data_IF_342800016988
#
_entry.id   IF_342800016988
#
_cell.length_a   1.000
_cell.length_b   1.000
_cell.length_c   1.000
_cell.angle_alpha   90.00
_cell.angle_beta   90.00
_cell.angle_gamma   90.00
#
_symmetry.space_group_name_H-M   'P 1'
#
loop_
_entity.id
_entity.type
_entity.pdbx_description
1 polymer ?
#
# COMPACT_ATOMS: atom_id res chain seq x y z
N UNK A 1 5.92 41.77 66.30
CA UNK A 1 5.91 42.51 65.35
C UNK A 1 4.83 42.51 64.31
N UNK A 2 3.44 42.28 64.32
CA UNK A 2 2.95 43.56 64.82
C UNK A 2 1.56 43.31 63.75
N UNK A 3 0.79 42.96 63.69
CA UNK A 3 -0.83 43.32 62.95
C UNK A 3 -0.83 43.90 61.53
N UNK A 4 -1.57 43.47 61.15
CA UNK A 4 -2.83 44.05 60.41
C UNK A 4 -3.31 44.02 58.97
N UNK A 5 -3.95 43.42 58.36
CA UNK A 5 -5.18 43.58 57.51
C UNK A 5 -5.10 43.81 56.25
N UNK A 6 -5.46 43.32 55.19
CA UNK A 6 -6.61 42.97 54.30
C UNK A 6 -7.04 43.83 53.19
N UNK A 7 -7.85 43.06 52.16
CA UNK A 7 -8.16 43.40 51.04
C UNK A 7 -8.10 44.16 49.80
N UNK A 8 -7.36 44.04 48.79
CA UNK A 8 -8.61 44.35 47.89
C UNK A 8 -7.28 44.16 46.23
N UNK A 9 -8.33 43.18 45.13
CA UNK A 9 -7.23 42.09 44.05
C UNK A 9 -8.57 41.58 43.38
N UNK A 10 -9.56 42.04 42.94
CA UNK A 10 -10.61 41.60 41.99
C UNK A 10 -9.91 42.32 40.66
N UNK A 11 -9.19 41.35 39.53
CA UNK A 11 -9.44 41.25 37.91
C UNK A 11 -9.48 42.44 37.10
N UNK A 12 -8.87 42.90 36.25
CA UNK A 12 -9.12 43.45 34.98
C UNK A 12 -7.79 42.46 33.87
N UNK A 13 -8.02 41.38 33.68
CA UNK A 13 -8.17 40.77 31.81
C UNK A 13 -8.71 40.98 31.26
N UNK A 14 -8.82 42.01 30.53
CA UNK A 14 -9.62 42.84 29.18
C UNK A 14 -9.32 41.63 28.45
N UNK A 15 -9.68 40.26 27.41
CA UNK A 15 -9.79 39.66 26.65
C UNK A 15 -10.19 40.64 25.92
N UNK A 16 -9.52 40.61 24.73
CA UNK A 16 -9.52 41.50 23.08
C UNK A 16 -10.70 40.76 22.51
N UNK A 17 -11.78 40.93 22.66
CA UNK A 17 -13.03 40.18 21.41
C UNK A 17 -12.25 40.76 20.01
N UNK A 18 -12.33 39.95 19.28
CA UNK A 18 -12.60 40.07 18.00
C UNK A 18 -13.57 40.64 17.23
N UNK A 19 -13.62 41.44 16.18
CA UNK A 19 -14.56 42.54 16.00
C UNK A 19 -15.94 41.98 15.64
N UNK A 20 -16.98 41.35 16.27
CA UNK A 20 -18.05 40.57 14.90
C UNK A 20 -18.25 41.55 14.59
N UNK A 21 -18.53 42.52 14.67
CA UNK A 21 -18.84 44.01 12.95
C UNK A 21 -18.08 43.53 11.83
N UNK A 22 -16.88 42.95 11.82
CA UNK A 22 -16.39 42.34 10.73
C UNK A 22 -16.79 40.90 9.56
N UNK A 23 -16.96 39.92 10.79
CA UNK A 23 -17.73 39.18 10.13
C UNK A 23 -18.94 39.14 9.33
N UNK A 24 -19.81 39.80 10.13
CA UNK A 24 -21.15 40.01 9.79
C UNK A 24 -21.10 41.04 8.24
N UNK A 25 -19.51 41.93 8.40
CA UNK A 25 -20.10 42.56 7.06
C UNK A 25 -19.41 41.78 6.06
N UNK A 26 -18.13 40.54 6.16
CA UNK A 26 -18.02 40.17 5.18
C UNK A 26 -19.17 39.08 4.70
N UNK A 27 -19.76 38.45 5.49
CA UNK A 27 -21.09 37.98 4.74
C UNK A 27 -22.27 38.33 4.25
N UNK A 28 -22.37 39.82 4.66
CA UNK A 28 -22.91 40.86 3.58
C UNK A 28 -22.71 41.34 2.38
N UNK A 29 -21.50 41.73 2.00
CA UNK A 29 -20.31 41.63 1.39
C UNK A 29 -20.48 40.45 -0.02
N UNK A 30 -20.94 38.86 0.49
CA UNK A 30 -20.91 38.26 -0.54
C UNK A 30 -22.46 37.99 -0.38
N UNK A 31 -23.68 38.70 -0.49
CA UNK A 31 -24.81 38.86 -0.61
C UNK A 31 -24.94 39.75 -1.74
N UNK A 32 -24.57 40.96 -1.77
CA UNK A 32 -24.80 42.63 -1.82
C UNK A 32 -24.10 43.17 -3.25
N UNK A 33 -23.24 42.20 -3.88
CA UNK A 33 -22.07 42.74 -5.38
C UNK A 33 -22.78 42.39 -6.03
N UNK A 34 -23.39 42.94 -7.15
CA UNK A 34 -23.69 42.72 -8.93
C UNK A 34 -22.12 42.72 -9.76
N UNK A 35 -21.37 43.74 -8.63
CA UNK A 35 -20.09 44.01 -9.86
C UNK A 35 -18.58 43.61 -9.32
N UNK A 36 -18.87 42.93 -8.68
CA UNK A 36 -17.26 41.97 -8.31
C UNK A 36 -17.87 40.28 -7.55
N UNK A 37 -17.22 39.29 -8.68
CA UNK A 37 -17.41 37.87 -7.64
C UNK A 37 -15.86 38.28 -6.68
N UNK A 38 -16.18 38.09 -5.15
CA UNK A 38 -15.31 37.79 -4.14
C UNK A 38 -14.74 36.40 -4.63
N UNK A 39 -13.42 36.57 -3.84
CA UNK A 39 -12.34 35.38 -4.85
C UNK A 39 -12.73 34.00 -3.97
N UNK A 40 -12.61 32.48 -4.08
CA UNK A 40 -13.16 31.31 -3.39
C UNK A 40 -12.28 31.48 -2.19
N UNK A 41 -11.66 31.58 -2.21
CA UNK A 41 -10.05 31.73 -1.34
C UNK A 41 -10.59 32.50 0.35
N UNK A 42 -11.20 33.56 0.03
CA UNK A 42 -12.14 34.74 1.01
C UNK A 42 -13.01 33.82 1.54
N UNK A 43 -14.36 33.04 0.63
CA UNK A 43 -15.07 32.58 1.09
C UNK A 43 -15.00 31.08 1.59
N UNK A 44 -14.12 30.38 1.55
CA UNK A 44 -13.12 28.95 2.11
C UNK A 44 -12.97 29.66 3.34
N UNK A 45 -12.04 30.99 3.36
CA UNK A 45 -11.63 31.32 5.10
C UNK A 45 -12.67 31.84 5.81
N UNK A 46 -13.85 32.25 4.78
CA UNK A 46 -15.05 32.73 6.09
C UNK A 46 -15.99 31.42 6.18
N UNK A 47 -16.13 30.29 5.27
CA UNK A 47 -16.61 29.01 5.93
C UNK A 47 -15.83 28.36 7.16
N UNK A 48 -14.46 28.47 7.28
CA UNK A 48 -14.02 27.61 7.73
C UNK A 48 -13.84 28.68 9.35
N UNK A 49 -13.53 29.96 9.40
CA UNK A 49 -14.08 30.76 10.57
C UNK A 49 -15.52 30.10 11.23
N UNK A 50 -16.44 30.11 10.54
CA UNK A 50 -17.51 29.96 10.58
C UNK A 50 -17.75 28.57 11.96
N UNK A 51 -16.93 27.52 10.94
CA UNK A 51 -17.06 25.92 11.30
C UNK A 51 -15.95 26.01 12.52
N UNK A 52 -15.27 27.00 12.62
CA UNK A 52 -14.40 26.94 13.89
C UNK A 52 -14.98 27.57 14.97
N UNK A 53 -15.85 28.83 14.83
CA UNK A 53 -16.85 29.16 16.00
C UNK A 53 -18.10 28.62 16.72
N UNK A 54 -18.13 27.45 15.36
CA UNK A 54 -19.73 26.49 15.71
C UNK A 54 -18.93 25.84 16.53
N UNK A 55 -17.77 25.12 16.31
CA UNK A 55 -17.13 24.49 17.26
C UNK A 55 -16.85 24.38 18.70
N UNK A 56 -16.59 26.01 18.87
CA UNK A 56 -16.16 26.34 19.91
C UNK A 56 -17.27 26.58 21.09
N UNK A 57 -18.45 27.23 20.35
CA UNK A 57 -19.30 27.29 20.78
C UNK A 57 -21.05 26.77 20.85
N UNK A 58 -21.13 25.73 21.43
CA UNK A 58 -21.77 24.75 20.72
C UNK A 58 -23.51 25.00 21.06
N UNK A 59 -23.76 25.70 21.76
CA UNK A 59 -25.05 26.05 22.06
C UNK A 59 -25.40 27.28 21.71
N UNK A 60 -24.63 27.96 20.74
CA UNK A 60 -25.15 29.00 20.22
C UNK A 60 -24.96 29.21 18.56
N UNK A 61 -24.42 27.77 18.19
CA UNK A 61 -24.49 27.64 17.00
C UNK A 61 -25.49 27.24 16.21
N UNK A 62 -26.89 26.29 16.70
CA UNK A 62 -28.13 26.81 16.36
C UNK A 62 -28.83 27.48 15.84
N UNK A 63 -28.92 28.63 17.05
CA UNK A 63 -29.58 30.22 16.32
C UNK A 63 -28.70 30.60 15.83
N UNK A 64 -27.47 30.52 14.92
CA UNK A 64 -26.21 31.43 14.24
C UNK A 64 -26.79 30.25 13.22
N UNK A 65 -26.79 29.22 12.86
CA UNK A 65 -27.19 28.59 11.73
C UNK A 65 -28.40 29.14 11.16
N UNK A 66 -29.63 29.02 11.99
CA UNK A 66 -30.78 29.50 11.55
C UNK A 66 -31.13 30.84 11.07
N UNK A 67 -30.27 31.83 11.52
CA UNK A 67 -30.18 32.82 11.07
C UNK A 67 -29.76 33.30 9.64
N UNK A 68 -28.71 32.28 9.72
CA UNK A 68 -28.19 32.47 7.97
C UNK A 68 -28.69 31.64 6.98
N UNK A 69 -29.24 30.51 7.74
CA UNK A 69 -30.21 30.19 6.92
C UNK A 69 -31.49 31.16 6.57
N UNK A 70 -32.24 32.24 7.46
CA UNK A 70 -33.06 32.51 7.23
C UNK A 70 -32.74 33.66 6.21
N UNK A 71 -31.50 34.22 6.41
CA UNK A 71 -30.97 35.29 5.49
C UNK A 71 -30.68 35.00 4.17
N UNK A 72 -30.19 33.87 3.97
CA UNK A 72 -30.35 33.37 2.88
C UNK A 72 -31.37 32.79 2.07
N UNK A 73 -32.50 32.22 3.12
CA UNK A 73 -34.10 32.03 2.18
C UNK A 73 -34.54 33.77 1.46
N UNK A 74 -33.97 34.70 2.77
CA UNK A 74 -34.53 35.81 2.25
C UNK A 74 -33.89 36.71 1.16
N UNK A 75 -32.67 36.27 1.13
CA UNK A 75 -32.13 37.05 -0.52
C UNK A 75 -32.26 36.22 -1.46
N UNK A 76 -32.10 34.88 -1.67
CA UNK A 76 -32.97 33.78 -2.52
C UNK A 76 -34.84 34.64 -2.93
N UNK A 77 -35.42 34.80 -2.23
CA UNK A 77 -37.06 35.47 -2.28
C UNK A 77 -37.01 36.81 -3.06
N UNK A 78 -35.92 37.81 -2.40
CA UNK A 78 -35.07 39.22 -3.28
C UNK A 78 -35.09 38.72 -4.18
N UNK A 79 -34.37 37.78 -4.70
CA UNK A 79 -33.69 37.77 -5.87
C UNK A 79 -34.53 37.11 -7.12
N UNK A 80 -35.60 36.39 -6.43
CA UNK A 80 -36.85 35.80 -7.26
C UNK A 80 -37.65 36.67 -7.70
N UNK A 81 -37.30 37.69 -6.57
CA UNK A 81 -38.63 38.52 -7.00
C UNK A 81 -38.50 39.44 -8.17
N UNK A 82 -37.29 40.18 -8.19
CA UNK A 82 -36.20 40.71 -8.87
C UNK A 82 -36.29 40.60 -9.85
N UNK A 83 -36.02 38.72 -10.27
CA UNK A 83 -36.25 38.05 -11.50
C UNK A 83 -37.79 38.19 -12.27
N UNK A 84 -38.52 38.13 -10.93
CA UNK A 84 -39.80 37.75 -11.52
C UNK A 84 -40.35 39.36 -12.33
N UNK A 85 -39.72 40.54 -11.60
CA UNK A 85 -40.19 41.56 -11.99
C UNK A 85 -39.40 42.11 -13.44
N UNK A 86 -38.49 41.42 -13.99
CA UNK A 86 -37.78 41.85 -15.05
C UNK A 86 -38.71 40.84 -15.83
N UNK A 87 -39.27 39.59 -15.67
CA UNK A 87 -39.88 38.94 -16.55
C UNK A 87 -41.32 39.74 -16.92
N UNK A 88 -41.94 39.83 -15.93
CA UNK A 88 -42.74 40.84 -15.99
C UNK A 88 -42.66 42.18 -17.30
N UNK A 89 -41.48 42.89 -16.62
CA UNK A 89 -41.20 44.26 -17.93
C UNK A 89 -40.85 43.82 -19.05
N UNK A 90 -40.18 42.58 -19.47
CA UNK A 90 -39.96 41.87 -20.81
C UNK A 90 -41.38 41.54 -21.42
N UNK A 91 -42.20 40.81 -20.88
CA UNK A 91 -43.45 40.48 -21.16
C UNK A 91 -44.46 41.74 -21.80
N UNK A 92 -44.54 42.99 -20.45
CA UNK A 92 -44.96 44.14 -20.93
C UNK A 92 -44.96 44.74 -21.72
N UNK A 93 -43.81 45.07 -21.77
CA UNK A 93 -42.77 46.38 -22.26
C UNK A 93 -41.58 46.03 -23.41
N UNK A 94 -40.89 44.50 -22.93
CA UNK A 94 -39.94 43.81 -24.25
C UNK A 94 -40.24 43.82 -25.66
N UNK A 95 -39.16 43.58 -26.61
CA UNK A 95 -39.40 44.05 -28.08
C UNK A 95 -40.05 42.38 -28.42
N UNK A 96 -40.15 41.99 -29.43
CA UNK A 96 -40.26 40.55 -29.72
C UNK A 96 -39.64 39.76 -29.75
N UNK A 97 -38.21 39.86 -30.22
CA UNK A 97 -37.18 38.93 -29.88
C UNK A 97 -37.30 38.92 -28.61
N UNK A 98 -37.15 39.85 -27.51
CA UNK A 98 -36.75 39.29 -26.23
C UNK A 98 -37.88 38.60 -25.57
N UNK A 99 -39.16 38.43 -26.12
CA UNK A 99 -40.14 37.79 -25.69
C UNK A 99 -40.38 36.44 -26.46
N UNK A 100 -39.15 36.30 -27.02
CA UNK A 100 -38.64 34.72 -28.14
C UNK A 100 -38.02 34.41 -27.39
N UNK A 101 -37.10 34.92 -26.87
CA UNK A 101 -35.96 34.58 -26.07
C UNK A 101 -36.71 34.18 -24.41
N UNK A 102 -36.98 35.11 -23.98
CA UNK A 102 -37.57 34.47 -22.63
C UNK A 102 -38.14 33.33 -22.55
N UNK A 103 -39.21 33.06 -23.78
CA UNK A 103 -40.11 31.95 -24.07
C UNK A 103 -39.41 30.42 -23.97
N UNK A 104 -38.13 30.77 -25.33
CA UNK A 104 -37.10 29.51 -25.37
C UNK A 104 -36.67 29.32 -23.88
N UNK A 105 -36.16 30.22 -23.48
CA UNK A 105 -35.49 29.95 -21.88
C UNK A 105 -36.44 29.51 -21.09
N UNK A 106 -37.64 29.57 -20.99
CA UNK A 106 -38.52 29.11 -19.82
C UNK A 106 -38.84 27.85 -20.42
N UNK A 107 -39.22 27.90 -21.83
CA UNK A 107 -38.88 26.38 -22.17
C UNK A 107 -37.89 25.02 -21.48
N UNK A 108 -36.44 25.70 -22.13
CA UNK A 108 -35.50 25.14 -21.37
C UNK A 108 -35.33 24.70 -19.82
N UNK A 109 -35.37 26.03 -19.22
CA UNK A 109 -35.69 25.59 -17.36
C UNK A 109 -36.97 24.32 -17.59
N UNK A 110 -37.96 24.85 -17.91
CA UNK A 110 -39.45 23.75 -17.85
C UNK A 110 -38.72 22.18 -18.14
N UNK A 111 -38.31 22.19 -19.35
CA UNK A 111 -37.42 20.91 -19.64
C UNK A 111 -36.16 19.84 -18.77
N UNK A 112 -35.67 20.84 -18.38
CA UNK A 112 -34.86 20.79 -17.69
C UNK A 112 -35.07 20.35 -16.43
N UNK A 113 -36.13 21.19 -15.63
CA UNK A 113 -36.91 21.12 -14.31
C UNK A 113 -38.07 19.42 -14.90
N UNK A 114 -37.88 19.20 -15.41
CA UNK A 114 -38.76 17.86 -15.88
C UNK A 114 -37.82 16.67 -15.91
N UNK A 115 -37.19 16.67 -17.06
CA UNK A 115 -36.13 15.72 -17.52
C UNK A 115 -35.00 15.39 -16.00
N UNK A 116 -34.38 16.24 -15.70
CA UNK A 116 -33.47 15.97 -14.82
C UNK A 116 -34.58 15.34 -13.82
N UNK A 117 -35.01 15.42 -12.91
CA UNK A 117 -35.47 14.52 -11.53
C UNK A 117 -36.40 12.92 -12.15
N UNK A 118 -36.29 13.47 -13.31
CA UNK A 118 -36.57 11.98 -14.21
C UNK A 118 -35.02 11.09 -14.10
N UNK A 119 -34.32 11.47 -13.99
CA UNK A 119 -33.14 11.35 -15.22
C UNK A 119 -32.25 11.11 -13.59
N UNK A 120 -32.58 11.28 -12.62
CA UNK A 120 -31.60 11.41 -10.65
C UNK A 120 -32.87 10.71 -10.47
N UNK A 121 -33.85 10.37 -10.60
CA UNK A 121 -34.75 8.75 -10.04
C UNK A 121 -34.61 7.68 -10.82
N UNK A 122 -34.11 8.04 -12.07
CA UNK A 122 -33.22 6.88 -12.99
C UNK A 122 -31.77 5.72 -12.78
N UNK A 123 -31.11 7.17 -12.43
CA UNK A 123 -29.91 6.80 -11.70
C UNK A 123 -29.54 6.12 -10.90
N UNK A 124 -30.63 6.70 -10.19
CA UNK A 124 -31.08 6.43 -8.53
C UNK A 124 -31.78 5.04 -8.18
N UNK A 125 -31.82 4.44 -9.24
CA UNK A 125 -32.25 3.03 -8.67
C UNK A 125 -31.04 1.99 -8.52
N UNK A 126 -31.20 1.42 -7.58
CA UNK A 126 -30.52 0.33 -6.89
C UNK A 126 -30.16 -0.31 -8.45
N UNK A 127 -28.58 -0.98 -8.47
CA UNK A 127 -28.18 -1.97 -9.50
C UNK A 127 -27.52 -2.97 -8.52
N UNK A 128 -27.01 -3.92 -8.99
CA UNK A 128 -26.06 -4.60 -8.50
C UNK A 128 -24.44 -4.26 -8.43
N UNK A 129 -23.78 -4.45 -7.61
CA UNK A 129 -22.18 -3.69 -7.44
C UNK A 129 -21.49 -4.84 -6.66
N UNK A 130 -20.56 -5.30 -7.84
CA UNK A 130 -19.39 -6.15 -7.59
C UNK A 130 -18.60 -5.80 -6.18
N UNK A 131 -18.35 -6.71 -5.52
CA UNK A 131 -17.53 -6.65 -4.40
C UNK A 131 -16.21 -7.10 -4.63
N UNK A 132 -15.16 -6.02 -4.77
CA UNK A 132 -14.06 -6.41 -5.45
C UNK A 132 -12.79 -5.67 -4.72
N UNK A 133 -11.93 -6.47 -3.97
CA UNK A 133 -10.93 -5.38 -3.31
C UNK A 133 -9.76 -4.79 -4.25
N UNK A 134 -9.44 -5.94 -5.09
CA UNK A 134 -8.47 -5.90 -6.26
C UNK A 134 -8.27 -6.07 -7.42
N UNK A 135 -7.36 -5.12 -8.25
CA UNK A 135 -8.40 -5.12 -9.95
C UNK A 135 -7.28 -6.23 -10.65
N UNK A 136 -5.86 -6.52 -9.81
CA UNK A 136 -5.62 -7.76 -10.37
C UNK A 136 -5.95 -9.44 -9.27
N UNK A 137 -5.63 -10.16 -9.63
CA UNK A 137 -6.19 -11.32 -8.29
C UNK A 137 -5.31 -12.20 -9.18
N UNK A 138 -4.89 -12.96 -7.99
CA UNK A 138 -4.41 -14.76 -8.18
C UNK A 138 -5.06 -15.36 -7.61
N UNK A 139 -5.36 -16.34 -8.05
CA UNK A 139 -6.28 -17.40 -7.34
C UNK A 139 -6.73 -18.13 -8.58
N UNK A 140 -6.62 -19.58 -7.74
CA UNK A 140 -6.88 -20.87 -8.82
C UNK A 140 -8.68 -21.25 -8.99
N UNK A 141 -9.33 -20.62 -8.10
CA UNK A 141 -10.76 -20.16 -8.11
C UNK A 141 -11.17 -18.81 -7.89
N UNK A 142 -11.56 -17.76 -9.28
CA UNK A 142 -12.11 -16.58 -8.95
C UNK A 142 -13.77 -16.73 -8.22
N UNK A 143 -14.47 -16.22 -7.42
CA UNK A 143 -15.80 -16.12 -6.77
C UNK A 143 -15.84 -14.65 -7.38
N UNK A 144 -16.70 -14.41 -8.33
CA UNK A 144 -17.23 -13.29 -8.40
C UNK A 144 -18.27 -13.02 -7.37
N UNK A 145 -18.36 -12.07 -6.93
CA UNK A 145 -19.74 -11.83 -5.39
C UNK A 145 -20.12 -9.97 -5.90
N UNK A 146 -21.17 -10.29 -5.53
CA UNK A 146 -21.85 -8.94 -5.61
C UNK A 146 -22.99 -8.43 -4.92
N UNK A 147 -23.68 -7.20 -4.54
CA UNK A 147 -24.36 -6.74 -3.64
C UNK A 147 -25.53 -6.56 -4.24
N UNK A 148 -26.70 -6.46 -3.78
CA UNK A 148 -27.84 -5.88 -4.91
C UNK A 148 -29.61 -5.44 -3.79
N UNK A 149 -29.31 -3.77 -3.23
CA UNK A 149 -30.17 -3.87 -1.79
C UNK A 149 -31.45 -4.06 -2.22
N UNK A 150 -32.20 -4.21 -3.09
CA UNK A 150 -33.34 -4.71 -3.99
C UNK A 150 -33.81 -6.32 -3.97
N UNK A 151 -32.37 -7.23 -3.61
CA UNK A 151 -33.11 -8.42 -3.58
C UNK A 151 -33.35 -8.13 -1.95
N UNK A 152 -34.61 -8.69 -1.84
CA UNK A 152 -35.11 -9.41 -0.48
C UNK A 152 -35.81 -10.72 -0.64
N UNK A 153 -34.96 -11.38 -0.19
CA UNK A 153 -35.20 -12.81 0.56
C UNK A 153 -34.62 -13.77 -1.06
N UNK A 154 -34.19 -13.49 -1.74
CA UNK A 154 -33.74 -14.89 -3.07
C UNK A 154 -34.99 -14.11 -4.00
N UNK A 155 -35.94 -13.65 -4.20
CA UNK A 155 -36.75 -13.27 -5.37
C UNK A 155 -36.14 -12.70 -6.64
N UNK A 156 -34.78 -12.34 -6.81
CA UNK A 156 -33.89 -12.24 -7.51
C UNK A 156 -33.24 -13.18 -8.72
N UNK A 157 -33.20 -13.17 -9.45
CA UNK A 157 -32.61 -13.96 -10.78
C UNK A 157 -31.16 -13.15 -11.21
N UNK A 158 -29.93 -13.58 -10.91
CA UNK A 158 -28.73 -13.40 -11.59
C UNK A 158 -28.97 -13.41 -13.01
N UNK A 159 -27.93 -12.97 -13.96
CA UNK A 159 -27.38 -13.82 -15.12
C UNK A 159 -26.07 -12.48 -15.05
N UNK A 160 -24.80 -13.58 -14.77
CA UNK A 160 -23.52 -13.24 -14.89
C UNK A 160 -22.92 -13.68 -16.52
N UNK A 161 -22.58 -12.22 -16.95
CA UNK A 161 -21.95 -12.46 -18.19
C UNK A 161 -20.43 -12.41 -17.60
N UNK A 162 -19.07 -12.84 -17.98
CA UNK A 162 -18.01 -12.82 -17.92
C UNK A 162 -17.06 -13.00 -19.29
N UNK A 163 -16.33 -11.89 -20.03
CA UNK A 163 -15.70 -12.28 -21.34
C UNK A 163 -14.23 -12.05 -21.31
N UNK A 164 -13.79 -12.59 -21.36
CA UNK A 164 -12.22 -12.78 -21.90
C UNK A 164 -11.31 -12.67 -23.48
N UNK A 165 -10.31 -12.31 -23.67
CA UNK A 165 -9.81 -12.34 -25.08
C UNK A 165 -9.77 -13.76 -25.17
N UNK A 166 -9.42 -15.24 -23.88
CA UNK A 166 -9.54 -16.43 -24.51
C UNK A 166 -11.05 -16.98 -23.84
N UNK A 167 -12.18 -16.63 -24.21
CA UNK A 167 -13.86 -16.82 -24.04
C UNK A 167 -14.74 -16.11 -23.51
N UNK A 168 -15.85 -16.52 -23.28
CA UNK A 168 -16.94 -15.94 -23.24
C UNK A 168 -17.69 -17.25 -22.14
N UNK A 169 -18.12 -16.95 -21.01
CA UNK A 169 -18.86 -17.22 -20.67
C UNK A 169 -20.01 -16.61 -19.47
N UNK A 170 -21.25 -17.89 -19.83
CA UNK A 170 -22.36 -17.52 -18.97
C UNK A 170 -23.15 -17.92 -17.93
N UNK A 171 -23.47 -17.29 -17.07
CA UNK A 171 -24.33 -18.11 -15.67
C UNK A 171 -25.44 -17.41 -15.00
N UNK A 172 -26.33 -18.27 -14.91
CA UNK A 172 -27.68 -18.38 -13.89
C UNK A 172 -28.08 -18.46 -12.56
N UNK A 173 -28.09 -17.65 -11.15
CA UNK A 173 -28.05 -17.87 -10.15
C UNK A 173 -28.67 -17.50 -9.48
N UNK A 174 -29.11 -17.76 -8.09
CA UNK A 174 -30.51 -16.56 -7.36
C UNK A 174 -29.41 -16.76 -6.17
N UNK A 175 -28.03 -17.03 -6.37
CA UNK A 175 -27.29 -16.15 -4.81
C UNK A 175 -26.48 -15.25 -5.30
N UNK A 176 -25.99 -14.21 -4.78
CA UNK A 176 -24.88 -13.09 -5.89
C UNK A 176 -23.14 -13.58 -5.63
N UNK A 177 -23.58 -14.76 -5.96
CA UNK A 177 -22.25 -14.96 -6.38
C UNK A 177 -21.95 -16.34 -7.33
N UNK A 178 -21.01 -16.06 -8.26
CA UNK A 178 -20.93 -17.16 -9.46
C UNK A 178 -19.09 -17.59 -9.29
N UNK A 179 -18.60 -18.72 -9.78
CA UNK A 179 -17.38 -18.79 -9.47
C UNK A 179 -16.95 -19.26 -10.94
N UNK A 180 -16.13 -17.91 -11.71
CA UNK A 180 -15.47 -17.39 -13.10
C UNK A 180 -14.47 -18.70 -13.55
N UNK A 181 -14.06 -19.44 -14.43
CA UNK A 181 -13.59 -19.94 -14.84
C UNK A 181 -12.55 -19.03 -15.94
N UNK A 182 -13.04 -18.10 -16.37
CA UNK A 182 -12.41 -17.17 -17.70
C UNK A 182 -10.63 -16.69 -16.51
N UNK A 183 -9.62 -16.53 -17.53
CA UNK A 183 -8.21 -16.06 -17.16
C UNK A 183 -7.75 -14.74 -17.94
N UNK A 184 -6.82 -13.78 -17.37
CA UNK A 184 -6.50 -12.96 -18.72
C UNK A 184 -7.28 -11.48 -17.78
N UNK A 185 -7.34 -10.48 -18.99
CA UNK A 185 -8.27 -9.32 -18.66
C UNK A 185 -9.73 -9.60 -18.65
N UNK A 186 -10.50 -10.07 -18.13
CA UNK A 186 -11.90 -10.72 -17.54
C UNK A 186 -12.81 -8.69 -17.68
N UNK A 187 -13.82 -8.85 -18.10
CA UNK A 187 -14.81 -7.97 -18.61
C UNK A 187 -16.16 -9.09 -17.36
N UNK A 188 -16.75 -8.33 -16.30
CA UNK A 188 -17.64 -9.20 -15.94
C UNK A 188 -18.81 -8.18 -15.81
N UNK A 189 -20.14 -8.67 -16.05
CA UNK A 189 -21.09 -7.71 -15.82
C UNK A 189 -21.98 -8.43 -15.26
N UNK A 190 -22.75 -8.00 -14.27
CA UNK A 190 -24.51 -8.80 -13.78
C UNK A 190 -25.55 -8.35 -13.79
N UNK A 191 -26.55 -8.86 -14.57
CA UNK A 191 -27.92 -8.60 -14.83
C UNK A 191 -28.59 -9.07 -13.77
N UNK A 192 -29.03 -8.61 -12.42
CA UNK A 192 -30.51 -8.91 -11.90
C UNK A 192 -31.81 -8.82 -12.57
N UNK A 193 -32.56 -9.84 -12.28
CA UNK A 193 -33.95 -10.08 -13.20
C UNK A 193 -34.79 -10.36 -12.08
N UNK A 194 -35.84 -9.66 -11.44
CA UNK A 194 -36.79 -9.50 -11.08
C UNK A 194 -38.14 -10.63 -11.36
N UNK A 195 -39.12 -10.71 -10.39
CA UNK A 195 -40.20 -12.08 -10.93
C UNK A 195 -41.14 -10.60 -11.73
N UNK A 196 -41.11 -9.84 -11.59
CA UNK A 196 -41.69 -8.59 -12.79
C UNK A 196 -40.96 -8.60 -13.75
N UNK A 197 -40.05 -9.14 -14.04
CA UNK A 197 -39.20 -9.39 -15.33
C UNK A 197 -38.50 -7.97 -15.52
N UNK A 198 -38.58 -7.39 -14.64
CA UNK A 198 -37.76 -6.12 -14.34
C UNK A 198 -36.11 -6.31 -14.12
N UNK A 199 -35.17 -5.92 -15.12
CA UNK A 199 -33.93 -6.08 -15.49
C UNK A 199 -32.78 -4.66 -15.08
N UNK A 200 -32.46 -5.17 -14.30
CA UNK A 200 -31.24 -4.03 -13.68
C UNK A 200 -29.44 -4.80 -13.61
N UNK A 201 -28.71 -3.71 -14.73
CA UNK A 201 -27.61 -4.69 -15.17
C UNK A 201 -26.39 -3.56 -14.30
N UNK A 202 -25.47 -4.46 -14.04
CA UNK A 202 -24.17 -3.66 -12.80
C UNK A 202 -23.33 -2.80 -14.03
N UNK A 203 -22.46 -1.96 -13.47
CA UNK A 203 -21.51 -1.21 -14.25
C UNK A 203 -20.74 -2.39 -14.42
N UNK A 204 -19.98 -2.10 -15.81
CA UNK A 204 -18.77 -3.70 -15.98
C UNK A 204 -17.83 -3.26 -15.30
N UNK A 205 -17.29 -4.67 -14.71
CA UNK A 205 -16.36 -4.88 -13.83
C UNK A 205 -14.77 -5.48 -14.66
N UNK A 206 -14.01 -4.74 -14.81
CA UNK A 206 -12.71 -4.74 -15.47
C UNK A 206 -11.62 -5.54 -14.15
N UNK A 207 -11.22 -7.02 -14.60
CA UNK A 207 -10.38 -7.15 -13.93
C UNK A 207 -9.30 -7.79 -14.76
N UNK A 208 -8.56 -8.46 -13.82
CA UNK A 208 -6.85 -9.39 -14.48
C UNK A 208 -6.67 -10.25 -13.09
N UNK A 209 -7.27 -11.78 -13.88
CA UNK A 209 -7.57 -12.77 -13.04
C UNK A 209 -6.69 -13.98 -13.72
N UNK A 210 -5.75 -14.29 -13.06
CA UNK A 210 -4.21 -15.38 -13.01
C UNK A 210 -4.62 -16.27 -11.78
N UNK A 211 -4.05 -17.56 -12.53
CA UNK A 211 -4.17 -18.77 -11.50
C UNK A 211 -2.74 -18.80 -10.50
N UNK A 212 -2.08 -18.18 -11.21
CA UNK A 212 -0.75 -18.40 -9.92
C UNK A 212 0.35 -16.69 -10.76
N UNK A 213 2.01 -16.99 -10.65
CA UNK A 213 2.64 -15.95 -10.77
C UNK A 213 3.24 -16.23 -11.90
N UNK A 214 3.59 -17.49 -12.46
CA UNK A 214 3.77 -17.99 -13.48
C UNK A 214 2.73 -17.65 -15.14
N UNK A 215 1.64 -18.06 -15.07
CA UNK A 215 0.63 -17.32 -15.51
C UNK A 215 0.61 -15.88 -15.82
N UNK A 216 0.49 -14.55 -14.97
CA UNK A 216 1.00 -13.80 -14.90
C UNK A 216 2.04 -13.54 -15.33
N UNK A 217 3.15 -13.51 -15.30
CA UNK A 217 4.40 -13.67 -16.10
C UNK A 217 4.37 -13.62 -17.34
N UNK A 218 4.22 -14.76 -17.75
CA UNK A 218 3.54 -15.13 -19.26
C UNK A 218 2.42 -14.56 -20.19
N UNK A 219 1.33 -14.10 -19.77
CA UNK A 219 0.77 -13.17 -20.26
C UNK A 219 0.94 -11.73 -20.39
N UNK A 220 1.71 -10.95 -19.64
CA UNK A 220 2.27 -10.12 -19.14
C UNK A 220 3.29 -9.60 -19.51
N UNK A 221 4.55 -10.32 -19.68
CA UNK A 221 6.18 -10.17 -19.87
C UNK A 221 6.46 -9.38 -18.66
N UNK A 222 5.89 -9.54 -17.48
CA UNK A 222 6.90 -8.83 -16.23
C UNK A 222 6.87 -9.75 -15.13
N UNK A 223 7.68 -9.62 -14.93
CA UNK A 223 8.39 -10.76 -13.99
C UNK A 223 9.14 -9.38 -12.40
N UNK A 224 8.03 -9.21 -11.38
CA UNK A 224 8.37 -8.64 -10.30
C UNK A 224 8.92 -8.96 -8.76
N UNK A 225 10.27 -8.45 -8.60
CA UNK A 225 10.97 -9.32 -7.70
C UNK A 225 10.96 -8.39 -6.24
N UNK A 226 11.00 -8.53 -5.50
CA UNK A 226 10.78 -7.99 -3.78
C UNK A 226 11.86 -8.16 -3.42
N UNK A 227 13.15 -7.32 -2.84
CA UNK A 227 14.21 -7.16 -2.92
C UNK A 227 14.90 -6.53 -1.08
N UNK A 228 15.54 -6.70 -0.77
CA UNK A 228 16.09 -5.58 0.38
C UNK A 228 17.70 -5.74 0.01
N UNK A 229 18.08 -4.20 0.07
CA UNK A 229 19.21 -4.04 -0.40
C UNK A 229 19.97 -3.25 0.67
N UNK A 230 21.12 -3.35 0.75
CA UNK A 230 22.21 -2.81 1.74
C UNK A 230 22.66 -1.57 0.92
N UNK A 231 22.77 -0.41 2.10
CA UNK A 231 23.55 0.94 1.89
C UNK A 231 25.12 0.71 1.01
N UNK A 232 25.85 -0.02 1.59
CA UNK A 232 27.05 -0.50 1.30
C UNK A 232 27.44 -1.43 -0.14
N UNK A 233 28.27 -1.22 -0.73
CA UNK A 233 28.33 -1.95 -1.69
C UNK A 233 28.95 -3.56 -1.20
N UNK A 234 28.64 -4.55 -1.44
CA UNK A 234 28.80 -5.86 -1.10
C UNK A 234 28.40 -7.25 -1.93
N UNK A 235 28.06 -7.92 -1.70
CA UNK A 235 27.89 -9.50 -2.34
C UNK A 235 26.52 -9.68 -2.77
N UNK A 236 25.10 -9.50 -2.28
CA UNK A 236 24.31 -9.89 -2.40
C UNK A 236 22.99 -8.87 -3.20
N UNK A 237 22.63 -8.17 -2.05
CA UNK A 237 21.87 -6.92 -2.86
C UNK A 237 22.52 -5.62 -2.12
N UNK A 238 22.43 -4.65 -2.80
CA UNK A 238 23.24 -2.98 -2.38
C UNK A 238 22.38 -1.82 -3.56
N UNK A 239 21.93 -0.76 -3.05
CA UNK A 239 22.04 0.07 -3.76
C UNK A 239 23.48 0.70 -4.35
N UNK A 240 23.58 1.10 -5.70
CA UNK A 240 24.53 1.73 -6.29
C UNK A 240 23.83 3.13 -6.57
N UNK A 241 24.37 4.16 -6.65
CA UNK A 241 23.99 5.76 -6.77
C UNK A 241 23.82 5.62 -8.64
N UNK A 242 24.80 5.37 -9.04
CA UNK A 242 24.75 5.13 -10.50
C UNK A 242 24.56 4.31 -11.32
N UNK A 243 24.31 3.33 -11.23
CA UNK A 243 23.67 1.76 -11.54
C UNK A 243 22.60 1.13 -10.85
N UNK A 244 21.94 1.64 -9.93
CA UNK A 244 20.67 1.32 -8.96
C UNK A 244 21.02 -0.51 -8.59
N UNK A 245 20.50 -1.07 -8.54
CA UNK A 245 20.19 -2.19 -7.44
C UNK A 245 21.51 -3.30 -8.03
N UNK A 246 22.17 -3.58 -7.47
CA UNK A 246 23.42 -4.60 -7.79
C UNK A 246 23.79 -5.34 -6.76
N UNK A 247 24.64 -6.52 -7.14
CA UNK A 247 25.27 -7.52 -6.45
C UNK A 247 24.22 -8.77 -6.93
N UNK A 248 24.96 -10.09 -6.39
CA UNK A 248 24.53 -11.76 -6.83
C UNK A 248 22.96 -11.58 -6.83
N UNK A 249 22.12 -11.16 -6.10
CA UNK A 249 20.50 -11.30 -5.69
C UNK A 249 19.98 -11.03 -6.99
N UNK A 250 20.73 -9.37 -7.57
CA UNK A 250 20.04 -8.89 -8.53
C UNK A 250 20.67 -9.88 -9.77
N UNK A 251 21.69 -9.83 -10.17
CA UNK A 251 22.46 -11.24 -11.09
C UNK A 251 21.40 -12.06 -11.28
N UNK A 252 21.24 -13.43 -10.21
CA UNK A 252 20.51 -14.35 -10.09
C UNK A 252 18.82 -14.19 -10.71
N UNK A 253 18.72 -12.99 -10.27
CA UNK A 253 17.04 -12.89 -10.33
C UNK A 253 16.79 -12.01 -11.90
N UNK A 254 18.22 -11.51 -12.60
CA UNK A 254 18.22 -10.68 -13.87
C UNK A 254 18.21 -12.50 -15.00
N UNK A 255 19.08 -13.38 -14.15
CA UNK A 255 19.07 -14.65 -14.94
C UNK A 255 18.00 -15.81 -14.85
N UNK A 256 17.11 -15.37 -14.08
CA UNK A 256 16.19 -16.16 -13.84
C UNK A 256 14.69 -15.73 -14.81
N UNK A 257 15.14 -14.51 -14.69
CA UNK A 257 13.93 -14.09 -15.80
C UNK A 257 14.53 -14.23 -17.32
N UNK A 258 15.63 -14.49 -17.65
CA UNK A 258 16.27 -14.45 -19.03
C UNK A 258 15.66 -15.72 -19.42
N UNK A 259 15.94 -16.46 -18.54
CA UNK A 259 15.27 -18.30 -18.48
C UNK A 259 14.30 -18.54 -18.88
N UNK A 260 13.28 -17.69 -18.36
CA UNK A 260 12.02 -17.95 -18.07
C UNK A 260 11.37 -16.84 -19.60
N UNK A 261 11.93 -15.92 -19.70
CA UNK A 261 11.20 -15.19 -21.26
C UNK A 261 12.00 -15.86 -22.86
N UNK A 262 13.36 -16.97 -22.47
CA UNK A 262 13.22 -17.48 -23.59
C UNK A 262 12.67 -19.12 -23.14
N UNK A 263 12.08 -19.30 -22.36
CA UNK A 263 11.22 -21.02 -22.65
C UNK A 263 10.34 -20.88 -22.44
N UNK A 264 9.36 -19.47 -22.90
CA UNK A 264 7.75 -19.01 -23.00
C UNK A 264 8.26 -17.92 -24.12
N UNK A 265 9.11 -17.52 -24.89
CA UNK A 265 9.64 -17.32 -26.14
C UNK A 265 9.10 -15.92 -25.78
N UNK A 266 9.33 -14.89 -24.63
CA UNK A 266 8.84 -13.36 -24.51
C UNK A 266 10.37 -13.02 -24.75
N UNK A 267 9.99 -11.76 -25.31
CA UNK A 267 11.07 -10.70 -25.43
C UNK A 267 11.38 -9.93 -23.73
N UNK A 268 12.82 -10.56 -24.12
CA UNK A 268 14.09 -9.79 -22.52
C UNK A 268 13.68 -8.84 -22.23
N UNK A 269 13.02 -8.46 -20.55
CA UNK A 269 13.36 -7.19 -20.13
C UNK A 269 14.03 -7.52 -18.67
N UNK A 270 14.42 -6.51 -18.24
CA UNK A 270 15.31 -6.71 -16.99
C UNK A 270 13.76 -6.79 -15.77
N UNK A 271 14.07 -7.36 -14.52
CA UNK A 271 13.28 -7.23 -13.68
C UNK A 271 12.59 -6.26 -13.06
N UNK A 272 10.91 -5.82 -13.06
CA UNK A 272 10.65 -4.49 -11.73
C UNK A 272 11.39 -4.89 -10.43
N UNK A 273 12.04 -4.57 -9.82
CA UNK A 273 12.66 -4.73 -8.51
C UNK A 273 12.15 -3.85 -7.57
N UNK A 274 11.81 -4.10 -6.33
CA UNK A 274 10.60 -3.43 -5.36
C UNK A 274 11.39 -3.74 -4.33
N UNK A 275 11.80 -2.43 -3.86
CA UNK A 275 12.48 -2.28 -2.36
C UNK A 275 11.21 -2.87 -0.94
N UNK A 276 11.79 -2.95 -0.29
CA UNK A 276 11.04 -3.74 1.29
C UNK A 276 12.17 -3.31 2.25
N UNK A 277 11.74 -3.33 3.28
CA UNK A 277 12.73 -3.04 4.55
C UNK A 277 12.05 -5.02 5.17
N UNK A 278 13.37 -5.24 5.77
CA UNK A 278 13.19 -6.24 6.47
C UNK A 278 12.79 -6.30 8.27
N UNK A 279 11.55 -6.89 8.41
CA UNK A 279 10.98 -7.90 7.98
C UNK A 279 9.62 -8.01 6.94
N UNK A 280 9.19 -6.89 6.82
CA UNK A 280 8.27 -6.43 5.84
C UNK A 280 8.29 -7.21 4.47
N UNK A 281 9.70 -7.54 3.90
CA UNK A 281 9.89 -8.02 2.83
C UNK A 281 9.18 -9.52 2.65
N UNK A 282 9.09 -10.18 4.02
CA UNK A 282 8.51 -11.93 4.03
C UNK A 282 7.27 -11.43 3.90
N UNK A 283 6.29 -10.97 3.77
CA UNK A 283 4.68 -10.32 3.36
C UNK A 283 4.49 -10.69 1.68
N UNK A 284 5.60 -9.54 1.44
CA UNK A 284 4.99 -9.48 -0.41
C UNK A 284 4.83 -10.71 -1.27
N UNK A 285 5.56 -11.53 -1.12
CA UNK A 285 5.06 -12.55 -1.93
C UNK A 285 3.36 -12.87 -1.80
N UNK A 286 3.30 -13.16 -0.62
CA UNK A 286 1.65 -13.96 -0.02
C UNK A 286 0.29 -12.42 -0.30
N UNK A 287 0.70 -11.53 -0.13
CA UNK A 287 0.29 -10.38 -0.91
C UNK A 287 -0.27 -10.18 -2.14
N UNK A 288 0.48 -10.60 -2.92
CA UNK A 288 0.79 -11.00 -4.21
C UNK A 288 1.40 -9.53 -5.21
N UNK A 289 2.24 -8.60 -4.34
CA UNK A 289 2.74 -7.44 -4.54
C UNK A 289 3.96 -7.92 -5.32
N UNK A 290 4.67 -8.55 -5.57
CA UNK A 290 5.95 -9.42 -5.91
C UNK A 290 5.76 -11.13 -6.42
N UNK A 291 5.92 -11.21 -7.23
CA UNK A 291 6.23 -13.17 -7.56
C UNK A 291 6.74 -13.47 -7.05
N UNK A 292 8.27 -13.02 -6.28
CA UNK A 292 9.34 -14.16 -5.77
C UNK A 292 10.31 -12.28 -4.66
N UNK A 293 10.74 -13.00 -3.65
CA UNK A 293 11.59 -12.54 -3.28
C UNK A 293 12.76 -13.14 -2.94
N UNK A 294 14.08 -12.61 -2.93
CA UNK A 294 15.31 -12.47 -2.90
C UNK A 294 16.53 -11.46 -1.54
N UNK A 295 16.56 -11.81 -1.26
CA UNK A 295 17.73 -11.12 0.16
C UNK A 295 18.34 -11.34 0.92
N UNK A 296 19.14 -12.80 0.41
CA UNK A 296 20.33 -13.78 1.25
C UNK A 296 19.04 -14.18 2.54
N UNK A 297 17.72 -14.53 1.94
CA UNK A 297 17.03 -15.14 3.03
C UNK A 297 16.85 -16.71 3.25
N UNK A 298 17.39 -16.77 4.67
CA UNK A 298 17.53 -18.57 5.22
C UNK A 298 15.92 -19.10 5.24
N UNK A 299 15.72 -20.10 4.02
CA UNK A 299 14.57 -21.12 4.76
C UNK A 299 14.64 -21.35 5.98
N UNK A 300 13.65 -21.53 6.51
CA UNK A 300 12.73 -21.71 7.57
C UNK A 300 11.39 -22.04 7.37
N UNK A 301 11.10 -23.82 8.42
CA UNK A 301 9.51 -23.71 8.42
C UNK A 301 8.62 -22.51 9.00
N UNK A 302 9.49 -22.07 9.94
CA UNK A 302 8.83 -20.78 10.92
C UNK A 302 7.87 -19.85 9.96
N UNK A 303 9.24 -19.40 8.12
CA UNK A 303 8.97 -18.55 7.54
C UNK A 303 7.76 -18.80 6.28
N UNK A 304 7.66 -20.76 6.11
CA UNK A 304 7.10 -20.98 5.49
C UNK A 304 5.78 -20.98 5.89
N UNK A 305 5.19 -21.06 7.13
CA UNK A 305 4.06 -21.49 7.92
C UNK A 305 3.20 -19.94 8.04
N UNK A 306 4.85 -18.71 9.18
CA UNK A 306 4.31 -17.55 9.52
C UNK A 306 4.23 -16.62 8.46
N UNK A 307 4.06 -16.78 7.11
CA UNK A 307 4.17 -15.59 5.85
C UNK A 307 3.24 -16.82 4.64
N UNK A 308 3.01 -18.24 5.04
CA UNK A 308 2.52 -18.27 3.75
C UNK A 308 3.79 -18.68 2.32
N UNK A 309 4.63 -19.13 2.51
CA UNK A 309 5.79 -18.87 1.71
C UNK A 309 5.68 -19.93 1.37
N UNK A 310 6.47 -20.20 0.01
CA UNK A 310 7.33 -21.74 -0.23
C UNK A 310 9.11 -21.14 -0.87
N UNK A 311 9.76 -22.09 -0.13
CA UNK A 311 11.31 -21.70 -0.93
C UNK A 311 11.39 -22.45 -1.64
N UNK A 312 13.15 -22.02 -2.50
CA UNK A 312 13.49 -22.81 -3.51
C UNK A 312 14.49 -23.99 -3.13
N UNK A 313 15.25 -24.57 -3.92
CA UNK A 313 16.43 -25.14 -3.03
C UNK A 313 17.27 -23.85 -3.38
N UNK A 314 18.74 -24.14 -2.22
CA UNK A 314 19.05 -23.25 -1.95
C UNK A 314 20.36 -22.53 -2.78
N UNK A 315 20.31 -21.36 -3.10
CA UNK A 315 21.30 -21.36 -4.25
C UNK A 315 22.77 -20.98 -2.98
N UNK A 316 22.68 -20.54 -1.85
CA UNK A 316 23.72 -21.01 -1.05
C UNK A 316 24.05 -20.79 0.24
N UNK A 317 25.00 -21.71 0.81
CA UNK A 317 25.15 -22.13 2.25
C UNK A 317 25.90 -21.03 3.10
N UNK A 318 25.67 -20.95 4.10
CA UNK A 318 26.72 -20.11 4.86
C UNK A 318 26.41 -20.40 6.66
N UNK A 319 27.41 -20.37 7.23
CA UNK A 319 27.09 -20.58 8.94
C UNK A 319 27.25 -19.14 9.21
N UNK A 320 26.85 -18.80 10.68
CA UNK A 320 27.05 -17.53 11.33
C UNK A 320 28.52 -17.20 11.54
N UNK A 321 28.70 -16.01 11.40
CA UNK A 321 29.76 -14.95 11.40
C UNK A 321 29.96 -14.01 12.84
N UNK A 322 31.05 -13.66 13.08
CA UNK A 322 30.97 -12.40 13.90
C UNK A 322 31.14 -11.19 13.67
N UNK A 323 30.76 -10.14 13.46
CA UNK A 323 31.12 -8.74 13.18
C UNK A 323 31.91 -8.24 14.22
N UNK A 324 33.47 -7.68 14.31
CA UNK A 324 33.88 -7.20 15.42
C UNK A 324 34.54 -5.54 15.13
N UNK A 325 34.93 -5.02 15.78
CA UNK A 325 35.62 -3.29 15.13
C UNK A 325 36.72 -3.67 14.83
N UNK A 326 37.88 -4.77 14.95
CA UNK A 326 39.05 -4.70 15.34
C UNK A 326 39.82 -6.01 15.55
N UNK A 327 41.17 -6.51 15.73
CA UNK A 327 41.87 -7.64 15.94
C UNK A 327 42.06 -8.55 14.86
N UNK A 328 42.62 -9.89 14.92
CA UNK A 328 42.82 -10.73 13.82
C UNK A 328 41.50 -11.16 13.37
N UNK A 329 41.84 -11.73 11.97
CA UNK A 329 40.83 -12.16 11.23
C UNK A 329 40.31 -13.79 11.79
N UNK A 330 41.52 -14.22 12.60
CA UNK A 330 41.58 -15.83 13.44
C UNK A 330 39.27 -16.29 13.47
N UNK A 331 39.65 -17.66 13.07
CA UNK A 331 37.88 -17.96 13.59
C UNK A 331 37.66 -18.04 15.29
N UNK A 332 36.02 -17.47 16.03
CA UNK A 332 36.07 -17.44 17.36
C UNK A 332 35.79 -19.07 17.53
N UNK A 333 36.02 -19.85 18.74
CA UNK A 333 35.35 -20.91 19.26
C UNK A 333 34.45 -20.21 20.09
N UNK A 334 33.95 -21.63 19.83
CA UNK A 334 31.92 -21.31 20.96
C UNK A 334 32.46 -20.50 22.94
N UNK A 335 33.84 -21.33 23.36
CA UNK A 335 33.79 -20.83 24.37
C UNK A 335 34.43 -18.93 24.83
N UNK A 336 35.01 -18.48 23.69
CA UNK A 336 35.65 -16.87 23.40
C UNK A 336 34.14 -16.05 23.01
N UNK A 337 33.20 -17.09 22.22
CA UNK A 337 31.65 -16.30 21.92
C UNK A 337 31.08 -16.53 23.17
N UNK A 338 31.05 -16.82 23.91
CA UNK A 338 30.38 -16.82 25.31
C UNK A 338 30.67 -15.84 26.43
N UNK A 339 31.72 -15.56 25.92
CA UNK A 339 32.46 -14.50 27.08
C UNK A 339 32.17 -13.04 26.14
N UNK A 340 31.89 -12.60 25.43
CA UNK A 340 31.36 -11.57 24.21
C UNK A 340 29.57 -11.12 24.68
N UNK A 341 29.79 -9.60 25.55
CA UNK A 341 28.43 -9.18 24.59
C UNK A 341 28.14 -8.75 23.41
N UNK A 342 27.01 -9.71 22.76
CA UNK A 342 27.07 -9.63 21.44
C UNK A 342 25.36 -8.80 21.12
N UNK A 343 25.43 -8.19 19.95
CA UNK A 343 24.35 -7.22 19.15
C UNK A 343 23.66 -8.12 18.42
N UNK A 344 22.15 -8.64 18.39
CA UNK A 344 21.82 -9.34 17.57
C UNK A 344 20.03 -8.57 16.81
N UNK A 345 19.74 -9.10 15.66
CA UNK A 345 18.62 -8.56 14.84
C UNK A 345 17.54 -9.49 15.30
N UNK A 346 16.54 -9.08 15.85
CA UNK A 346 15.46 -9.75 16.74
C UNK A 346 14.76 -10.88 15.91
N UNK A 347 14.55 -10.73 14.42
CA UNK A 347 13.72 -10.94 13.32
C UNK A 347 14.74 -11.89 12.19
N UNK A 348 15.78 -11.90 12.84
CA UNK A 348 16.61 -12.84 12.17
C UNK A 348 17.63 -14.32 12.85
N UNK A 349 17.27 -15.66 12.06
CA UNK A 349 17.93 -16.72 12.42
C UNK A 349 18.92 -16.18 13.25
N UNK A 350 19.94 -15.57 13.13
CA UNK A 350 20.98 -15.19 14.54
C UNK A 350 20.61 -14.60 15.74
N UNK A 351 19.28 -14.44 15.86
CA UNK A 351 18.61 -14.36 17.05
C UNK A 351 18.52 -15.56 17.83
N UNK A 352 18.00 -16.39 16.84
CA UNK A 352 17.62 -18.02 17.13
C UNK A 352 18.54 -18.85 17.48
N UNK A 353 20.13 -18.78 16.45
CA UNK A 353 21.12 -18.92 17.02
C UNK A 353 21.58 -18.72 18.41
N UNK A 354 21.47 -17.35 18.53
CA UNK A 354 21.62 -17.02 20.04
C UNK A 354 21.13 -17.42 21.22
N UNK A 355 19.96 -17.92 21.12
CA UNK A 355 18.80 -18.05 21.93
C UNK A 355 19.01 -19.91 22.40
N UNK A 356 19.36 -20.41 21.38
CA UNK A 356 19.77 -22.20 21.29
C UNK A 356 20.58 -21.97 21.99
N UNK A 357 21.86 -20.96 21.62
CA UNK A 357 23.24 -21.27 22.51
C UNK A 357 23.18 -20.41 24.01
N UNK A 358 22.18 -20.39 24.25
CA UNK A 358 22.40 -18.69 25.77
C UNK A 358 23.37 -18.37 25.67
N UNK A 359 23.60 -17.64 24.72
CA UNK A 359 24.64 -16.13 24.51
C UNK A 359 23.81 -15.03 25.23
N UNK A 360 25.23 -14.29 25.45
CA UNK A 360 24.69 -13.03 26.07
C UNK A 360 24.75 -11.83 25.08
N UNK A 361 23.36 -11.97 24.72
CA UNK A 361 23.22 -10.71 23.92
C UNK A 361 21.81 -9.46 24.10
N UNK A 362 22.03 -8.44 23.09
CA UNK A 362 21.64 -7.13 22.86
C UNK A 362 20.67 -8.02 21.71
N UNK A 363 19.33 -7.63 21.70
CA UNK A 363 18.29 -7.49 20.69
C UNK A 363 18.24 -6.64 20.34
N UNK A 364 17.87 -5.73 19.15
CA UNK A 364 17.18 -5.10 18.33
C UNK A 364 16.51 -5.35 17.54
N UNK A 365 15.15 -4.47 17.11
CA UNK A 365 14.68 -4.62 16.01
C UNK A 365 15.26 -4.52 14.44
N UNK A 366 16.10 -3.83 14.46
CA UNK A 366 16.77 -3.87 13.19
C UNK A 366 18.32 -3.23 12.95
N UNK A 367 19.24 -3.84 11.52
CA UNK A 367 20.03 -3.88 11.71
C UNK A 367 21.00 -2.49 12.05
N UNK A 368 20.17 -1.54 11.88
CA UNK A 368 21.01 -0.20 11.63
C UNK A 368 21.00 -0.13 13.37
N UNK A 369 20.37 -0.36 14.11
CA UNK A 369 20.09 -0.52 15.44
C UNK A 369 21.23 -1.58 16.15
N UNK A 370 21.38 -2.62 15.66
CA UNK A 370 22.36 -3.63 16.19
C UNK A 370 23.89 -3.12 15.86
N UNK A 371 24.00 -1.93 14.21
CA UNK A 371 25.06 -1.81 14.16
C UNK A 371 25.78 -0.60 14.59
N UNK A 372 24.84 0.16 15.18
CA UNK A 372 25.37 1.34 15.86
C UNK A 372 25.45 0.58 17.39
N UNK A 373 25.28 -0.98 17.90
CA UNK A 373 25.56 -0.97 19.13
C UNK A 373 27.21 -0.95 19.16
N UNK A 374 27.10 -1.84 18.10
CA UNK A 374 29.25 -2.07 17.88
C UNK A 374 29.54 -1.05 17.76
N UNK A 375 29.18 0.05 16.86
CA UNK A 375 30.12 1.62 16.85
C UNK A 375 30.13 2.32 17.91
N UNK A 376 29.13 2.39 19.04
CA UNK A 376 29.36 2.86 20.05
C UNK A 376 29.90 2.02 21.11
N UNK A 377 30.44 0.92 21.15
CA UNK A 377 30.98 -0.49 21.74
C UNK A 377 30.03 -0.61 23.25
N UNK A 378 29.07 -0.25 22.76
CA UNK A 378 27.83 -1.34 23.70
C UNK A 378 27.69 -3.10 23.44
N UNK A 379 28.36 -3.50 22.74
CA UNK A 379 28.11 -4.72 22.16
C UNK A 379 30.10 -4.85 21.40
N UNK A 380 30.62 -6.02 21.88
CA UNK A 380 31.54 -6.77 21.58
C UNK A 380 31.68 -7.08 20.42
N UNK A 381 30.53 -7.18 19.85
CA UNK A 381 30.57 -8.15 18.35
C UNK A 381 29.30 -8.10 18.02
N UNK A 382 29.11 -8.57 16.83
CA UNK A 382 27.44 -8.56 16.27
C UNK A 382 27.36 -10.28 15.39
N UNK A 383 26.95 -11.05 16.09
CA UNK A 383 25.81 -12.41 15.58
C UNK A 383 25.29 -11.75 14.10
N UNK A 384 26.32 -12.26 12.56
CA UNK A 384 25.76 -12.00 11.65
C UNK A 384 26.21 -13.00 10.65
N UNK A 385 25.49 -13.43 9.69
CA UNK A 385 25.72 -14.63 8.67
C UNK A 385 27.15 -14.11 8.44
N UNK A 386 28.07 -15.33 7.78
CA UNK A 386 29.05 -15.25 7.65
C UNK A 386 29.50 -14.15 6.19
N UNK A 387 28.70 -14.49 5.49
CA UNK A 387 29.35 -14.30 3.90
C UNK A 387 28.48 -12.88 3.89
N UNK A 388 27.55 -12.39 4.84
CA UNK A 388 26.97 -11.15 4.75
C UNK A 388 27.99 -10.22 5.59
N UNK A 389 28.39 -10.85 6.46
CA UNK A 389 29.27 -10.17 7.71
C UNK A 389 30.40 -9.57 6.92
N UNK A 390 31.12 -10.40 5.73
CA UNK A 390 32.25 -9.32 4.87
C UNK A 390 31.98 -8.47 4.55
N UNK A 391 31.08 -8.61 3.53
CA UNK A 391 30.40 -6.72 2.83
C UNK A 391 30.55 -5.56 4.13
N UNK A 392 29.65 -6.10 5.19
CA UNK A 392 29.17 -5.41 6.40
C UNK A 392 30.31 -4.85 6.93
N UNK A 393 31.30 -5.53 7.45
CA UNK A 393 32.32 -5.39 8.03
C UNK A 393 33.53 -4.53 6.96
N UNK A 394 34.10 -5.05 5.88
CA UNK A 394 34.64 -4.25 5.24
C UNK A 394 34.15 -2.67 4.58
N UNK A 395 32.71 -2.64 4.62
CA UNK A 395 32.51 -1.08 4.48
C UNK A 395 32.85 -0.04 5.58
N UNK A 396 33.32 -0.73 6.98
CA UNK A 396 33.48 0.05 7.92
C UNK A 396 34.25 0.39 8.55
N UNK A 397 35.75 -0.94 8.14
CA UNK A 397 37.06 -1.21 8.31
C UNK A 397 36.79 -2.39 9.93
N UNK A 398 36.11 -3.03 10.04
CA UNK A 398 35.98 -4.04 10.77
C UNK A 398 36.00 -5.11 10.46
N UNK A 399 35.73 -5.92 11.22
CA UNK A 399 36.61 -7.42 10.83
C UNK A 399 35.53 -8.36 11.17
N UNK A 400 35.75 -9.30 10.19
CA UNK A 400 34.55 -10.09 10.35
C UNK A 400 34.85 -11.92 10.55
N UNK A 401 34.81 -12.67 11.31
CA UNK A 401 35.22 -13.50 11.93
C UNK A 401 34.23 -14.96 11.79
N UNK A 402 34.58 -16.24 11.23
CA UNK A 402 33.63 -17.59 11.42
C UNK A 402 33.92 -17.76 12.63
N UNK A 403 33.10 -18.66 13.38
CA UNK A 403 32.69 -19.18 14.18
C UNK A 403 32.93 -20.56 14.13
N UNK A 404 33.60 -20.75 14.77
CA UNK A 404 34.58 -22.35 14.75
C UNK A 404 33.41 -23.88 15.26
N UNK A 405 32.59 -23.55 14.26
CA UNK A 405 31.16 -25.03 14.65
C UNK A 405 31.52 -26.16 15.26
N UNK A 406 33.33 -26.72 14.99
CA UNK A 406 33.66 -27.41 15.64
C UNK A 406 33.67 -27.47 16.99
N UNK A 407 33.74 -26.16 17.80
CA UNK A 407 34.06 -26.16 19.04
C UNK A 407 32.71 -25.69 19.96
N UNK A 408 31.71 -25.86 18.98
CA UNK A 408 30.31 -25.96 19.19
C UNK A 408 29.93 -27.98 20.10
N UNK A 409 29.26 -27.64 21.00
CA UNK A 409 28.22 -29.17 21.60
C UNK A 409 27.97 -29.69 19.98
N UNK A 410 27.64 -30.94 19.72
CA UNK A 410 27.03 -31.57 18.58
C UNK A 410 25.90 -31.34 18.98
N UNK A 411 25.15 -31.83 20.38
CA UNK A 411 23.59 -31.34 20.84
C UNK A 411 23.00 -29.71 20.33
N UNK A 412 24.05 -28.79 20.54
CA UNK A 412 23.74 -27.62 20.06
C UNK A 412 23.96 -26.55 18.95
N UNK A 413 24.77 -27.87 18.46
CA UNK A 413 25.40 -27.16 16.64
C UNK A 413 24.58 -27.14 15.67
N UNK A 414 24.50 -25.74 15.93
CA UNK A 414 23.12 -25.03 14.79
C UNK A 414 23.10 -25.67 13.26
N UNK A 415 21.97 -26.13 12.45
CA UNK A 415 22.58 -25.91 10.59
C UNK A 415 22.85 -25.18 9.84
N UNK A 416 23.64 -25.22 8.97
CA UNK A 416 24.06 -24.23 8.13
C UNK A 416 22.78 -23.03 7.47
N UNK A 417 22.66 -21.85 7.85
CA UNK A 417 21.97 -20.74 6.82
C UNK A 417 22.12 -21.50 5.44
N UNK A 418 20.64 -21.95 4.86
CA UNK A 418 20.70 -22.05 3.79
C UNK A 418 19.72 -20.81 3.19
N UNK A 419 20.42 -20.19 2.52
CA UNK A 419 19.80 -19.13 1.57
C UNK A 419 18.81 -19.45 0.71
N UNK A 420 17.21 -19.24 -0.19
CA UNK A 420 16.77 -19.37 -0.87
C UNK A 420 15.91 -18.59 -1.50
N UNK A 421 15.11 -19.03 -2.47
CA UNK A 421 13.82 -17.56 -2.94
C UNK A 421 13.03 -18.03 -2.65
N UNK A 422 11.73 -17.15 -2.32
CA UNK A 422 10.56 -17.53 -1.89
C UNK A 422 9.35 -16.87 -2.68
N UNK A 423 8.81 -17.89 -2.78
CA UNK A 423 7.17 -17.36 -3.43
C UNK A 423 6.04 -17.46 -2.90
N UNK A 424 5.48 -17.26 -3.09
CA UNK A 424 3.51 -17.42 -2.38
C UNK A 424 3.53 -18.98 -2.55
N UNK A 425 2.66 -19.15 -1.57
CA UNK A 425 2.13 -21.08 -1.70
C UNK A 425 1.76 -20.53 -3.03
N UNK A 426 0.89 -19.96 -3.69
CA UNK A 426 -0.08 -20.24 -5.10
C UNK A 426 1.19 -20.38 -6.09
N UNK A 427 2.32 -20.30 -6.26
CA UNK A 427 3.41 -20.04 -7.07
C UNK A 427 4.23 -21.01 -7.52
N UNK A 428 3.89 -22.41 -7.61
CA UNK A 428 4.47 -23.65 -7.39
C UNK A 428 5.28 -23.93 -9.05
N UNK A 429 4.80 -23.51 -9.53
CA UNK A 429 5.04 -23.70 -11.30
C UNK A 429 6.23 -22.55 -11.68
N UNK A 430 6.21 -20.72 -10.58
CA UNK A 430 7.27 -20.21 -10.72
C UNK A 430 8.58 -20.65 -9.99
N UNK A 431 8.42 -21.28 -9.20
CA UNK A 431 9.43 -21.91 -8.04
C UNK A 431 10.20 -23.14 -8.78
N UNK A 432 9.13 -23.99 -9.85
CA UNK A 432 9.85 -24.83 -10.74
C UNK A 432 10.71 -24.56 -11.49
N UNK A 433 10.30 -22.92 -12.19
CA UNK A 433 11.72 -22.37 -12.91
C UNK A 433 12.47 -21.67 -11.98
N UNK A 434 11.93 -21.53 -10.99
CA UNK A 434 13.39 -20.89 -10.50
C UNK A 434 14.78 -21.76 -9.72
N UNK A 435 13.74 -22.97 -9.39
CA UNK A 435 15.14 -24.46 -9.29
C UNK A 435 15.37 -24.80 -10.45
N UNK A 436 15.14 -24.44 -11.64
CA UNK A 436 15.95 -25.25 -12.71
C UNK A 436 16.97 -23.86 -13.05
N UNK A 437 16.58 -22.87 -12.98
CA UNK A 437 17.79 -21.86 -13.11
C UNK A 437 18.71 -21.99 -11.99
N UNK A 438 18.21 -21.84 -10.69
CA UNK A 438 19.66 -22.45 -9.66
C UNK A 438 20.34 -23.36 -9.82
N UNK A 439 19.75 -24.45 -10.13
CA UNK A 439 20.37 -26.22 -10.82
C UNK A 439 21.32 -25.88 -11.68
N UNK A 440 21.51 -24.59 -12.64
CA UNK A 440 21.63 -24.27 -13.92
C UNK A 440 23.31 -23.86 -13.56
N UNK A 441 23.70 -22.97 -12.95
CA UNK A 441 24.89 -22.22 -12.63
C UNK A 441 25.06 -22.65 -10.95
N UNK A 442 26.52 -22.28 -11.06
CA UNK A 442 27.32 -22.48 -10.07
C UNK A 442 27.63 -21.00 -8.96
N UNK A 443 25.99 -21.22 -8.57
CA UNK A 443 26.19 -19.96 -7.71
C UNK A 443 26.89 -19.73 -6.31
N UNK A 444 27.20 -20.87 -6.10
CA UNK A 444 28.59 -21.32 -4.82
C UNK A 444 29.70 -20.78 -4.80
N UNK A 445 30.11 -20.82 -6.05
CA UNK A 445 32.02 -20.74 -6.68
C UNK A 445 31.57 -18.68 -6.78
N UNK A 446 30.54 -18.78 -7.52
CA UNK A 446 30.38 -17.25 -8.06
C UNK A 446 30.33 -16.73 -6.72
N UNK A 447 29.68 -16.84 -5.62
CA UNK A 447 29.23 -16.08 -4.31
C UNK A 447 30.81 -15.84 -3.66
N UNK A 448 31.21 -16.99 -3.49
CA UNK A 448 32.53 -17.78 -2.68
C UNK A 448 33.83 -16.76 -3.32
N UNK A 449 33.58 -16.53 -4.36
CA UNK A 449 34.64 -15.60 -5.42
C UNK A 449 34.49 -13.92 -4.93
N UNK A 450 33.29 -13.51 -5.13
CA UNK A 450 32.81 -12.19 -4.55
C UNK A 450 33.28 -12.38 -3.06
N UNK A 451 33.28 -13.16 -2.38
CA UNK A 451 33.38 -12.96 -1.06
C UNK A 451 35.21 -12.85 -0.70
N UNK A 452 35.75 -13.97 -1.49
CA UNK A 452 37.26 -13.57 -1.47
C UNK A 452 37.74 -11.90 -2.35
N UNK A 453 37.56 -11.55 -2.36
CA UNK A 453 37.64 -10.58 -3.08
C UNK A 453 37.65 -9.30 -2.41
N UNK A 454 35.95 -9.35 -1.61
CA UNK A 454 35.89 -8.55 -0.19
C UNK A 454 37.02 -8.94 0.80
N UNK A 455 36.88 -9.52 0.91
CA UNK A 455 38.15 -10.13 1.91
C UNK A 455 39.81 -10.06 1.59
N UNK A 456 40.22 -9.60 0.50
CA UNK A 456 41.38 -9.35 0.23
C UNK A 456 41.47 -7.55 0.02
#
# INVERSE_FOLDING_TARGET
MGDGDARNGRADRKAKFPDVRLCCIAIIGVAASADHMPNIEDVLKALRGLVDFASSHPYLSVPIIAIVLLMTIASMLKSFREQFGWIEEVVKHGAIRQRIALGVTLAIVLVIAVVAPIAVVHYRRPKPIFVVDKRVVLTREFNAQWTYSEDHNGDVKYHLVADSPSGHEEAFTTIPYHRVGLTGHVRLQVTAIQKNGRKRTSDPLLLEIYRDSLQRIVQTGRIIVGIHADDNPGVFCFNSSDAGYQGFDIDLSKEIARRIYAKYHLPYQDPEFRFYHWPELLSAPSSFEVDFIIASISRTPGRESGYGLRFSDPYYATQMGLVVRGGDRADISFDSLRRLRLGVNSTTTAASFADRLKLNVVKQPTKQEVFALLADGKVDGILYDYARSVSEAASRGWISRRINYDTIPKDLRPPMEEYAIATASLSDGLLAEINGAIHSIDTRGMIEGKIQNIAH
#
